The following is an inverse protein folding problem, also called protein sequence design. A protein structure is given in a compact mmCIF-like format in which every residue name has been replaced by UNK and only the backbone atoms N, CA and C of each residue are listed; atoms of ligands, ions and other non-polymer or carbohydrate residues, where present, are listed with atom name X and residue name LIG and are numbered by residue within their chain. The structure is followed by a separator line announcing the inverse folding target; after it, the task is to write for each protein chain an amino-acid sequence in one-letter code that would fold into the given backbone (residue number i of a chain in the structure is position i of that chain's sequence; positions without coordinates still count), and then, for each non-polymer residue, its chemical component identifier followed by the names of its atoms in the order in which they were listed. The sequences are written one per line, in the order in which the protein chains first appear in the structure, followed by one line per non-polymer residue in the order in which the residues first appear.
data_IF_184214058873
#
_entry.id   IF_184214058873
#
_cell.length_a   1.000
_cell.length_b   1.000
_cell.length_c   1.000
_cell.angle_alpha   90.00
_cell.angle_beta   90.00
_cell.angle_gamma   90.00
#
_symmetry.space_group_name_H-M   'P 1'
#
loop_
_entity.id
_entity.type
_entity.pdbx_description
1 polymer ?
#
# COMPACT_ATOMS: atom_id res chain seq x y z
N UNK A 1 6.50 -1.68 9.65
CA UNK A 1 5.56 -1.40 8.27
C UNK A 1 6.57 -1.75 7.03
N UNK A 2 6.78 -2.99 6.01
CA UNK A 2 7.56 -3.67 5.43
C UNK A 2 7.08 -2.78 3.83
N UNK A 3 8.13 -2.59 2.76
CA UNK A 3 7.86 -1.31 1.78
C UNK A 3 8.73 -2.70 0.75
N UNK A 4 7.56 -2.95 -0.39
CA UNK A 4 7.80 -3.85 -1.16
C UNK A 4 7.42 -3.14 -2.87
N UNK A 5 7.84 -4.05 -4.16
CA UNK A 5 7.24 -4.08 -5.32
C UNK A 5 6.47 -5.23 -5.77
N UNK A 6 5.72 -4.77 -6.56
CA UNK A 6 4.93 -6.01 -7.17
C UNK A 6 5.73 -6.40 -8.00
N UNK A 7 5.89 -8.11 -8.10
CA UNK A 7 6.27 -8.84 -9.82
C UNK A 7 5.73 -9.49 -10.69
N UNK A 8 4.96 -8.27 -11.37
CA UNK A 8 3.51 -8.07 -12.52
C UNK A 8 4.25 -8.45 -13.85
N UNK A 9 4.47 -9.43 -14.21
CA UNK A 9 5.18 -9.68 -15.59
C UNK A 9 4.24 -10.29 -16.73
N UNK A 10 4.06 -10.11 -17.87
CA UNK A 10 3.44 -10.72 -19.07
C UNK A 10 3.76 -11.97 -19.33
N UNK A 11 3.28 -13.08 -20.44
CA UNK A 11 3.96 -14.27 -20.90
C UNK A 11 5.32 -13.91 -21.42
N UNK A 12 5.43 -13.25 -21.74
CA UNK A 12 6.79 -13.02 -22.22
C UNK A 12 7.49 -12.51 -21.52
N UNK A 13 7.47 -12.48 -20.24
CA UNK A 13 8.38 -12.11 -18.66
C UNK A 13 8.46 -10.81 -19.05
N UNK A 14 8.13 -9.83 -19.57
CA UNK A 14 7.82 -8.72 -19.61
C UNK A 14 7.72 -7.61 -18.55
N UNK A 15 8.38 -6.43 -17.60
CA UNK A 15 8.13 -5.88 -16.37
C UNK A 15 6.79 -5.22 -16.69
N UNK A 16 5.54 -5.11 -15.71
CA UNK A 16 4.66 -3.95 -15.80
C UNK A 16 4.63 -2.83 -14.90
N UNK A 17 4.53 -1.51 -15.53
CA UNK A 17 4.54 -0.67 -14.16
C UNK A 17 3.20 -0.26 -14.17
N UNK A 18 2.64 0.42 -12.49
CA UNK A 18 1.62 0.27 -12.00
C UNK A 18 1.28 1.84 -12.49
N UNK A 19 0.53 2.42 -12.62
CA UNK A 19 0.26 4.42 -12.27
C UNK A 19 -0.78 4.47 -11.88
N UNK A 20 -1.06 5.60 -11.50
CA UNK A 20 -1.91 6.47 -11.28
C UNK A 20 -2.79 7.47 -12.58
N UNK A 21 -4.18 7.50 -12.89
CA UNK A 21 -4.84 8.00 -13.55
C UNK A 21 -4.67 9.59 -13.06
N UNK A 22 -4.61 9.43 -11.76
CA UNK A 22 -5.02 11.16 -11.24
C UNK A 22 -3.20 11.86 -11.43
N UNK A 23 -2.26 10.99 -11.28
CA UNK A 23 -0.52 11.22 -10.83
C UNK A 23 -0.19 10.33 -11.94
N UNK A 24 0.22 10.51 -13.68
CA UNK A 24 0.97 9.85 -13.99
C UNK A 24 2.29 9.12 -13.83
N UNK A 25 3.12 10.37 -13.02
CA UNK A 25 4.33 10.08 -12.00
C UNK A 25 3.89 9.39 -11.02
N UNK A 26 3.01 8.78 -10.23
CA UNK A 26 2.87 8.30 -9.27
C UNK A 26 2.69 6.68 -9.26
N UNK A 27 3.21 5.97 -8.90
CA UNK A 27 3.32 4.37 -9.16
C UNK A 27 1.87 4.55 -7.57
N UNK A 28 1.13 3.08 -7.91
CA UNK A 28 0.16 2.71 -7.80
C UNK A 28 0.30 1.73 -6.16
N UNK A 29 -0.28 2.07 -5.19
CA UNK A 29 0.10 1.34 -4.07
C UNK A 29 -1.00 0.49 -4.12
N UNK A 30 -0.69 -0.64 -3.14
CA UNK A 30 -1.24 -1.95 -2.21
C UNK A 30 -1.16 -2.64 -1.27
N UNK A 31 -1.72 -2.58 -0.23
CA UNK A 31 -1.64 -3.30 0.94
C UNK A 31 -1.76 -5.01 0.90
N UNK A 32 -0.94 -5.24 1.75
CA UNK A 32 -0.97 -7.04 1.92
C UNK A 32 -1.03 -7.44 3.25
N UNK A 33 -1.86 -8.02 3.59
CA UNK A 33 -2.51 -8.10 4.85
C UNK A 33 -2.47 -9.24 5.42
N UNK A 34 -1.56 -9.97 6.44
CA UNK A 34 -1.84 -10.98 6.66
C UNK A 34 -3.26 -11.53 7.64
N UNK A 35 -3.71 -12.35 7.65
CA UNK A 35 -4.19 -13.01 8.95
C UNK A 35 -4.48 -13.87 9.72
N UNK A 36 -3.03 -14.44 9.59
CA UNK A 36 -2.96 -15.48 10.49
C UNK A 36 -1.95 -15.60 11.61
N UNK A 37 -2.72 -14.54 12.26
CA UNK A 37 -2.06 -13.81 13.79
C UNK A 37 -3.15 -13.23 14.26
N UNK A 38 -2.84 -13.02 15.77
CA UNK A 38 -3.89 -12.48 16.25
C UNK A 38 -3.59 -10.78 16.67
N UNK A 39 -4.55 -9.96 16.05
CA UNK A 39 -4.97 -8.91 16.08
C UNK A 39 -5.09 -8.23 14.49
N UNK A 40 -5.32 -9.33 13.22
CA UNK A 40 -5.21 -9.07 12.45
C UNK A 40 -6.02 -8.22 11.77
N UNK A 41 -7.26 -7.98 12.37
CA UNK A 41 -8.53 -7.31 12.49
C UNK A 41 -8.03 -6.05 12.72
N UNK A 42 -7.42 -5.31 13.58
CA UNK A 42 -6.99 -3.91 13.80
C UNK A 42 -5.40 -3.51 12.86
N UNK A 43 -5.28 -4.66 12.34
CA UNK A 43 -4.09 -4.07 11.28
C UNK A 43 -4.62 -3.57 9.92
N UNK A 44 -6.08 -4.61 9.79
CA UNK A 44 -7.02 -4.20 8.74
C UNK A 44 -7.82 -3.21 8.68
N UNK A 45 -8.16 -2.70 9.98
CA UNK A 45 -9.04 -1.64 10.07
C UNK A 45 -7.89 -0.27 9.85
N UNK A 46 -6.60 -0.21 10.68
CA UNK A 46 -5.72 0.84 10.08
C UNK A 46 -5.49 0.82 8.50
N UNK A 47 -5.07 -0.79 7.75
CA UNK A 47 -4.98 -0.52 6.40
C UNK A 47 -6.03 0.52 5.32
N UNK A 48 -7.47 -0.29 6.07
CA UNK A 48 -8.28 0.20 5.21
C UNK A 48 -8.62 2.02 5.17
N UNK A 49 -8.28 2.32 6.89
CA UNK A 49 -8.63 4.09 7.17
C UNK A 49 -7.69 4.68 6.35
N UNK A 50 -6.28 4.13 6.00
CA UNK A 50 -5.16 4.78 5.55
C UNK A 50 -5.59 4.62 3.84
N UNK A 51 -6.24 3.51 3.19
CA UNK A 51 -6.25 3.36 1.90
C UNK A 51 -7.61 4.62 1.56
N UNK A 52 -8.60 4.46 2.61
CA UNK A 52 -10.10 5.50 2.41
C UNK A 52 -9.16 7.57 2.59
N UNK A 53 -7.97 7.44 3.53
CA UNK A 53 -7.52 8.68 3.10
C UNK A 53 -7.00 9.37 1.87
N UNK A 54 -6.20 8.10 1.47
CA UNK A 54 -5.99 8.66 0.26
C UNK A 54 -6.64 8.38 -1.01
N UNK A 55 -7.45 7.58 -0.99
CA UNK A 55 -8.70 7.21 -1.83
C UNK A 55 -9.25 8.78 -2.14
N UNK A 56 -9.68 9.16 -0.99
CA UNK A 56 -10.01 10.90 -0.64
C UNK A 56 -9.21 11.61 -1.78
N UNK A 57 -8.35 12.25 -2.31
CA UNK A 57 -7.44 13.06 -2.88
C UNK A 57 -7.18 12.31 -3.95
N UNK A 58 -6.92 11.33 -4.38
CA UNK A 58 -6.03 9.90 -4.96
C UNK A 58 -6.61 8.87 -5.26
N UNK A 59 -7.79 8.92 -6.58
CA UNK A 59 -9.26 7.99 -6.68
C UNK A 59 -8.45 6.59 -7.11
N UNK A 60 -7.51 6.57 -7.66
CA UNK A 60 -7.03 5.34 -8.39
C UNK A 60 -5.12 4.99 -8.27
N UNK A 61 -5.00 5.76 -6.81
CA UNK A 61 -3.55 5.28 -6.16
C UNK A 61 -3.54 3.94 -5.84
N UNK A 62 -4.86 3.78 -4.96
CA UNK A 62 -4.93 2.85 -4.00
C UNK A 62 -5.30 1.70 -4.85
N UNK A 63 -4.89 0.40 -5.39
CA UNK A 63 -5.60 -0.57 -5.38
C UNK A 63 -5.97 -1.06 -4.19
N UNK A 64 -7.15 -2.04 -4.59
CA UNK A 64 -7.29 -3.08 -3.58
C UNK A 64 -6.39 -3.92 -2.66
N UNK A 65 -6.81 -3.96 -0.88
CA UNK A 65 -6.57 -4.09 -0.01
C UNK A 65 -6.69 -6.19 -0.29
N UNK A 66 -5.31 -7.17 -0.33
CA UNK A 66 -4.73 -8.14 -0.66
C UNK A 66 -4.91 -8.60 0.86
N UNK A 67 -6.18 -9.63 1.43
CA UNK A 67 -5.74 -10.49 2.46
C UNK A 67 -5.36 -12.03 2.41
N UNK A 68 -4.57 -12.23 2.88
CA UNK A 68 -3.59 -13.41 2.71
C UNK A 68 -3.43 -14.43 4.01
N UNK A 69 -3.68 -15.41 4.09
CA UNK A 69 -3.43 -16.43 5.56
C UNK A 69 -1.83 -16.42 5.58
N UNK A 70 -1.49 -15.91 5.83
CA UNK A 70 -0.05 -15.25 6.18
C UNK A 70 0.29 -14.53 6.86
N UNK A 71 1.26 -14.19 7.64
CA UNK A 71 1.55 -13.19 8.48
C UNK A 71 2.70 -11.77 7.79
N UNK A 72 3.22 -12.25 7.77
CA UNK A 72 4.10 -11.04 7.00
C UNK A 72 4.80 -9.83 8.30
N UNK A 73 5.28 -10.73 9.03
CA UNK A 73 6.03 -10.04 10.36
C UNK A 73 4.69 -9.16 10.91
N UNK A 74 3.63 -9.01 10.66
CA UNK A 74 2.33 -8.19 11.25
C UNK A 74 1.97 -8.35 12.52
N UNK A 75 2.50 -9.70 13.38
CA UNK A 75 2.23 -10.40 14.65
C UNK A 75 3.34 -9.17 15.48
N UNK A 76 4.12 -8.48 15.04
CA UNK A 76 4.97 -8.00 15.78
C UNK A 76 4.85 -6.64 16.55
N UNK A 77 3.62 -6.06 15.71
CA UNK A 77 3.10 -5.10 16.78
C UNK A 77 1.83 -4.87 15.67
N UNK A 78 0.86 -4.15 17.06
CA UNK A 78 -0.83 -3.75 16.59
C UNK A 78 0.27 -2.11 15.36
N UNK A 79 -0.91 -2.32 14.14
CA UNK A 79 -1.08 -1.24 12.89
C UNK A 79 0.38 -1.90 12.27
N UNK A 80 1.09 -3.55 11.99
CA UNK A 80 2.04 -3.39 11.24
C UNK A 80 1.62 -4.02 9.82
N UNK A 81 2.14 -3.45 8.92
CA UNK A 81 1.54 -3.37 7.25
C UNK A 81 2.43 -3.66 6.48
N UNK A 82 2.04 -4.16 5.05
CA UNK A 82 2.84 -4.67 4.20
C UNK A 82 2.70 -3.48 3.18
N UNK A 83 3.08 -2.52 2.17
CA UNK A 83 2.99 -2.17 1.46
C UNK A 83 3.46 -2.50 0.27
N UNK A 84 2.88 -2.60 -0.80
CA UNK A 84 3.83 -2.22 -2.32
C UNK A 84 3.34 -1.21 -3.12
N UNK A 85 4.65 -0.66 -3.49
CA UNK A 85 4.46 0.57 -4.42
C UNK A 85 5.09 0.61 -5.72
N UNK A 86 4.10 0.40 -6.39
CA UNK A 86 4.39 0.23 -7.44
C UNK A 86 4.99 -1.44 -8.62
N UNK A 87 5.11 -1.79 -9.35
CA UNK A 87 6.04 -3.16 -9.46
C UNK A 87 6.89 -2.65 -10.16
N UNK A 88 7.78 -3.60 -11.17
CA UNK A 88 8.86 -3.52 -11.15
C UNK A 88 9.79 -2.95 -12.09
N UNK A 89 8.41 -2.49 -13.35
CA UNK A 89 8.51 -1.25 -14.03
C UNK A 89 8.57 -0.04 -13.36
N UNK A 90 8.20 -0.12 -12.57
CA UNK A 90 7.94 1.49 -12.31
C UNK A 90 9.15 1.95 -12.07
N UNK A 91 9.54 3.73 -12.28
CA UNK A 91 10.77 4.22 -12.00
C UNK A 91 11.27 4.53 -10.55
N UNK A 92 11.97 5.05 -10.37
CA UNK A 92 12.19 5.38 -9.19
C UNK A 92 11.57 6.59 -8.20
N UNK A 93 11.40 7.40 -9.45
CA UNK A 93 10.58 8.31 -9.47
C UNK A 93 9.23 8.51 -9.11
N UNK A 94 8.60 7.45 -9.46
CA UNK A 94 7.13 7.10 -9.42
C UNK A 94 6.99 6.89 -8.14
N UNK A 95 7.43 5.16 -7.79
CA UNK A 95 7.41 5.25 -6.52
C UNK A 95 7.93 6.03 -5.59
N UNK A 96 8.54 6.93 -5.67
CA UNK A 96 9.31 8.42 -4.20
C UNK A 96 7.85 9.06 -4.34
N UNK A 97 7.47 9.83 -5.69
CA UNK A 97 6.13 10.13 -5.84
C UNK A 97 5.06 9.79 -4.74
N UNK A 98 4.65 8.25 -5.15
CA UNK A 98 3.79 7.35 -4.16
C UNK A 98 3.86 6.99 -2.75
N UNK A 99 4.91 7.03 -2.30
CA UNK A 99 5.63 7.00 -0.99
C UNK A 99 5.30 8.12 -0.40
N UNK A 100 5.64 9.21 -0.81
CA UNK A 100 4.92 10.93 -0.57
C UNK A 100 3.29 10.59 -0.22
N UNK A 101 2.51 10.28 -1.45
CA UNK A 101 1.05 10.35 -0.90
C UNK A 101 0.87 9.31 0.02
N UNK A 102 1.53 8.14 0.09
CA UNK A 102 1.21 7.54 1.10
C UNK A 102 1.67 7.84 2.53
N UNK A 103 2.81 8.37 2.69
CA UNK A 103 3.25 9.42 3.84
C UNK A 103 2.19 10.24 4.41
N UNK A 104 1.80 11.28 3.51
CA UNK A 104 0.77 11.78 3.63
C UNK A 104 -1.31 11.64 4.48
N UNK A 105 -1.04 10.15 4.01
CA UNK A 105 -1.87 9.55 4.03
C UNK A 105 -2.32 8.66 5.56
N UNK A 106 -0.78 8.22 5.61
CA UNK A 106 -1.02 7.46 7.08
C UNK A 106 -0.90 8.71 7.83
N UNK A 107 -0.08 9.77 7.75
CA UNK A 107 0.33 10.93 8.44
C UNK A 107 -1.34 11.65 9.06
N UNK A 108 -2.24 12.33 8.28
CA UNK A 108 -3.68 12.26 8.36
C UNK A 108 -4.44 11.06 9.23
N UNK A 109 -4.52 10.10 9.32
CA UNK A 109 -5.14 8.72 10.24
C UNK A 109 -4.12 8.98 11.57
N UNK A 110 -3.06 8.66 11.57
CA UNK A 110 -2.79 9.25 12.78
C UNK A 110 -3.02 10.33 13.61
N UNK A 111 -2.94 11.45 13.10
CA UNK A 111 -3.34 12.24 13.48
C UNK A 111 -4.95 12.60 14.33
N UNK A 112 -6.02 12.06 13.65
CA UNK A 112 -7.35 11.76 13.88
C UNK A 112 -7.36 10.63 14.69
N UNK A 113 -6.46 9.76 15.05
CA UNK A 113 -5.91 8.81 16.42
C UNK A 113 -6.03 9.29 17.44
N UNK A 114 -5.11 10.54 17.33
CA UNK A 114 -4.07 11.30 18.58
C UNK A 114 -5.53 12.46 19.22
N UNK A 115 -6.52 12.99 18.13
CA UNK A 115 -7.36 13.86 18.78
C UNK A 115 -8.29 13.07 19.52
#
# INVERSE_FOLDING_TARGET
LDIHRDAVEDAQHRQYKLISLEDPNAAQLSFIMGSNHDGWQENLKLAVAVSEAITADYPTVMRPITLRNSNYNQHKSLGSMLVEVGAAGNSLDEALNSARIFADGFAKVLLRTKG
#
